data_IF_079976071495
#
_entry.id   IF_079976071495
#
_cell.length_a   1.000
_cell.length_b   1.000
_cell.length_c   1.000
_cell.angle_alpha   90.00
_cell.angle_beta   90.00
_cell.angle_gamma   90.00
#
_symmetry.space_group_name_H-M   'P 1'
#
loop_
_entity.id
_entity.type
_entity.pdbx_description
1 polymer ?
#
# COMPACT_ATOMS: atom_id res chain seq x y z
N UNK A 1 -7.70 -16.54 -12.22
CA UNK A 1 -8.12 -16.30 -10.96
C UNK A 1 -7.71 -14.86 -10.34
N UNK A 2 -8.24 -15.26 -8.97
CA UNK A 2 -7.78 -14.22 -7.59
C UNK A 2 -6.64 -14.39 -6.63
N UNK A 3 -5.87 -13.88 -6.36
CA UNK A 3 -5.23 -13.67 -5.14
C UNK A 3 -5.94 -12.97 -4.07
N UNK A 4 -5.93 -13.64 -3.11
CA UNK A 4 -6.57 -13.01 -1.81
C UNK A 4 -5.45 -13.09 -0.45
N UNK A 5 -5.66 -12.01 0.21
CA UNK A 5 -4.60 -11.86 1.71
C UNK A 5 -5.58 -12.02 2.77
N UNK A 6 -5.61 -12.65 3.56
CA UNK A 6 -6.29 -12.56 4.94
C UNK A 6 -5.19 -12.50 5.80
N UNK A 7 -5.96 -11.59 6.88
CA UNK A 7 -5.25 -11.63 7.95
C UNK A 7 -6.29 -12.27 9.56
N UNK A 8 -6.02 -12.96 9.76
CA UNK A 8 -6.39 -13.59 11.18
C UNK A 8 -6.31 -12.44 12.24
N UNK A 9 -7.14 -12.66 13.46
CA UNK A 9 -6.90 -11.77 14.45
C UNK A 9 -8.13 -12.70 15.40
N UNK A 10 -7.35 -13.27 16.41
CA UNK A 10 -8.06 -14.01 17.91
C UNK A 10 -8.73 -14.84 17.33
N UNK A 11 -8.33 -15.85 16.64
CA UNK A 11 -8.86 -17.04 15.82
C UNK A 11 -10.41 -16.89 15.25
N UNK A 12 -10.44 -15.63 14.73
CA UNK A 12 -11.46 -15.05 13.95
C UNK A 12 -11.18 -15.01 12.89
N UNK A 13 -11.67 -15.10 11.59
CA UNK A 13 -11.39 -14.83 10.41
C UNK A 13 -12.15 -13.98 9.44
N UNK A 14 -12.46 -12.83 9.64
CA UNK A 14 -12.34 -12.07 8.75
C UNK A 14 -12.37 -11.95 7.04
N UNK A 15 -13.39 -11.24 6.42
CA UNK A 15 -12.89 -11.16 5.26
C UNK A 15 -11.39 -10.92 4.57
N UNK A 16 -11.48 -11.09 3.48
CA UNK A 16 -10.29 -10.77 2.51
C UNK A 16 -9.31 -9.08 2.85
N UNK A 17 -8.62 -8.99 3.39
CA UNK A 17 -7.74 -7.85 3.97
C UNK A 17 -7.31 -7.08 2.05
N UNK A 18 -7.34 -7.87 1.40
CA UNK A 18 -7.11 -6.81 -0.43
C UNK A 18 -7.09 -8.11 -1.13
N UNK A 19 -7.36 -8.55 -1.96
CA UNK A 19 -7.86 -9.10 -3.28
C UNK A 19 -7.74 -8.72 -4.76
N UNK A 20 -6.98 -9.22 -5.72
CA UNK A 20 -6.41 -8.89 -7.11
C UNK A 20 -6.47 -10.33 -7.79
N UNK A 21 -6.66 -9.92 -8.82
CA UNK A 21 -6.60 -10.56 -10.63
C UNK A 21 -4.65 -10.40 -10.57
N UNK A 22 -4.65 -9.36 -10.53
CA UNK A 22 -3.26 -9.70 -10.99
C UNK A 22 -2.21 -9.35 -10.03
N UNK A 23 -1.56 -10.33 -9.97
CA UNK A 23 -0.44 -10.93 -10.16
C UNK A 23 0.78 -9.86 -9.02
N UNK A 24 1.13 -9.22 -9.91
CA UNK A 24 2.00 -7.90 -9.71
C UNK A 24 1.64 -6.49 -8.93
N UNK A 25 0.13 -6.64 -8.76
CA UNK A 25 -0.56 -5.59 -7.87
C UNK A 25 -0.33 -6.24 -6.16
N UNK A 26 -0.66 -7.84 -6.77
CA UNK A 26 -0.79 -8.69 -4.89
C UNK A 26 0.66 -8.39 -4.53
N UNK A 27 1.79 -8.49 -5.43
CA UNK A 27 3.01 -8.21 -4.98
C UNK A 27 3.16 -7.47 -4.20
N UNK A 28 3.18 -6.28 -5.06
CA UNK A 28 2.81 -4.76 -4.13
C UNK A 28 2.18 -4.63 -3.10
N UNK A 29 0.80 -5.31 -2.72
CA UNK A 29 0.07 -5.07 -1.65
C UNK A 29 0.76 -6.00 -0.52
N UNK A 30 1.15 -6.70 -0.66
CA UNK A 30 2.04 -7.71 0.38
C UNK A 30 3.20 -7.48 0.61
N UNK A 31 3.79 -6.76 -0.31
CA UNK A 31 5.54 -5.69 0.08
C UNK A 31 4.89 -4.88 1.01
N UNK A 32 3.72 -4.22 0.19
CA UNK A 32 3.25 -2.45 1.35
C UNK A 32 3.01 -3.26 2.82
N UNK A 33 2.60 -4.56 2.96
CA UNK A 33 2.41 -5.09 3.98
C UNK A 33 3.09 -5.39 5.61
N UNK A 34 4.02 -6.27 4.81
CA UNK A 34 5.19 -7.33 5.45
C UNK A 34 5.95 -6.27 5.46
N UNK A 35 6.58 -4.84 4.66
CA UNK A 35 7.63 -4.26 4.56
C UNK A 35 7.76 -3.35 5.73
N UNK A 36 6.29 -2.78 5.89
CA UNK A 36 6.42 -2.16 7.28
C UNK A 36 6.44 -2.83 8.48
N UNK A 37 6.15 -3.76 8.15
CA UNK A 37 6.43 -4.57 9.81
C UNK A 37 7.89 -4.98 9.50
N UNK A 38 8.61 -5.58 9.24
CA UNK A 38 9.65 -5.51 9.04
C UNK A 38 10.92 -4.53 8.88
N UNK A 39 10.25 -3.33 9.20
CA UNK A 39 10.85 -2.04 9.42
C UNK A 39 11.03 -1.83 10.56
N UNK A 40 9.74 -2.06 11.08
CA UNK A 40 9.15 -2.22 13.29
C UNK A 40 9.96 -2.75 13.70
N UNK A 41 10.16 -4.60 13.58
CA UNK A 41 11.00 -5.36 13.87
C UNK A 41 12.22 -5.05 13.77
N UNK A 42 12.86 -4.59 12.98
CA UNK A 42 14.47 -4.04 12.34
C UNK A 42 14.98 -2.66 13.16
N UNK A 43 13.48 -2.31 13.54
CA UNK A 43 13.86 -0.59 14.40
C UNK A 43 14.33 0.33 13.39
N UNK A 44 14.27 -0.21 12.29
CA UNK A 44 14.36 1.30 11.23
C UNK A 44 12.99 2.39 11.44
N UNK A 45 13.56 3.55 11.16
CA UNK A 45 12.47 4.54 10.57
C UNK A 45 11.61 4.15 9.65
N UNK A 46 10.72 4.39 9.89
CA UNK A 46 9.07 3.99 9.37
C UNK A 46 9.34 4.84 8.10
N UNK A 47 8.51 4.53 7.29
CA UNK A 47 8.41 5.35 6.00
C UNK A 47 6.97 6.01 5.63
N UNK A 48 6.83 7.48 5.73
CA UNK A 48 6.12 8.12 5.52
C UNK A 48 5.12 7.70 4.69
N UNK A 49 5.22 7.34 3.58
CA UNK A 49 4.59 6.60 2.33
C UNK A 49 3.42 5.62 3.11
N UNK A 50 4.29 4.98 4.14
CA UNK A 50 2.84 4.21 4.73
C UNK A 50 1.86 4.41 5.64
N UNK A 51 1.98 6.15 6.25
CA UNK A 51 0.75 7.20 6.19
C UNK A 51 0.23 7.80 5.29
N UNK A 52 0.29 7.80 3.49
CA UNK A 52 -0.25 8.41 2.80
C UNK A 52 -1.74 8.05 2.75
N UNK A 53 -2.39 9.42 2.82
CA UNK A 53 -4.02 8.92 2.95
C UNK A 53 -4.67 9.54 1.71
N UNK A 54 -3.82 10.41 0.54
CA UNK A 54 -3.89 10.82 -0.37
C UNK A 54 -3.49 9.91 -1.31
N UNK A 55 -4.00 9.77 -2.79
CA UNK A 55 -3.61 8.67 -3.90
C UNK A 55 -2.46 9.77 -4.45
N UNK A 56 -1.38 9.52 -5.40
CA UNK A 56 -0.56 9.89 -5.94
C UNK A 56 -1.46 10.81 -7.22
N UNK A 57 -0.60 12.23 -6.82
CA UNK A 57 -1.26 13.04 -8.24
C UNK A 57 -1.27 12.26 -9.68
N UNK A 58 -2.81 12.51 -10.04
CA UNK A 58 -2.99 11.72 -11.43
C UNK A 58 -3.05 10.60 -10.91
N UNK A 59 -3.65 9.88 -10.10
CA UNK A 59 -4.45 8.73 -9.35
C UNK A 59 -5.74 9.25 -8.64
N UNK A 60 -6.32 7.98 -8.80
CA UNK A 60 -7.99 8.20 -7.95
C UNK A 60 -8.08 6.60 -7.69
N UNK A 61 -8.87 6.41 -6.29
CA UNK A 61 -9.33 5.54 -5.92
C UNK A 61 -10.90 4.84 -6.57
N UNK A 62 -10.83 4.13 -6.76
CA UNK A 62 -12.11 3.52 -7.79
C UNK A 62 -12.88 3.18 -6.64
N UNK A 63 -14.02 3.75 -6.62
CA UNK A 63 -15.17 2.65 -5.54
C UNK A 63 -15.96 1.72 -5.50
N UNK A 64 -16.46 1.57 -5.00
CA UNK A 64 -17.49 -0.07 -5.55
C UNK A 64 -18.41 0.56 -5.69
N UNK A 65 -19.37 0.27 -6.70
CA UNK A 65 -19.92 1.01 -7.96
C UNK A 65 -21.26 2.09 -7.43
N UNK A 66 -22.29 1.04 -6.49
CA UNK A 66 -23.77 2.37 -5.89
C UNK A 66 -23.47 2.43 -4.58
N UNK A 67 -22.45 2.70 -3.85
CA UNK A 67 -22.38 3.23 -2.60
C UNK A 67 -23.26 2.63 -2.09
N UNK A 68 -23.47 1.25 -1.70
CA UNK A 68 -24.14 0.66 -1.02
C UNK A 68 -23.36 0.02 -0.23
N UNK A 69 -22.32 -0.41 -0.50
CA UNK A 69 -21.21 -1.70 -0.19
C UNK A 69 -20.03 -0.78 0.08
N UNK A 70 -19.12 -0.36 0.97
CA UNK A 70 -18.19 -0.31 0.97
C UNK A 70 -17.02 -0.86 0.97
N UNK A 71 -15.97 -0.19 0.31
CA UNK A 71 -14.61 -0.27 -0.38
C UNK A 71 -14.04 0.07 -1.58
N UNK A 72 -13.55 -0.40 -1.88
CA UNK A 72 -12.62 0.21 -2.93
C UNK A 72 -12.66 -1.34 -4.35
N UNK A 73 -12.32 -0.95 -5.83
CA UNK A 73 -12.30 -2.05 -6.83
C UNK A 73 -10.51 -1.94 -6.99
N UNK A 74 -9.58 -0.40 -7.02
CA UNK A 74 -8.51 -0.59 -7.34
C UNK A 74 -8.06 0.82 -7.60
N UNK A 75 -7.68 1.40 -8.12
CA UNK A 75 -6.89 2.55 -8.41
C UNK A 75 -6.80 2.84 -9.78
N UNK A 76 -6.84 3.74 -10.76
CA UNK A 76 -6.97 4.31 -11.69
C UNK A 76 -6.07 5.33 -11.92
N UNK A 77 -5.36 5.47 -12.88
CA UNK A 77 -4.43 7.01 -13.76
C UNK A 77 -5.37 7.40 -14.66
N UNK A 78 -4.88 8.71 -14.69
CA UNK A 78 -5.90 10.61 -15.56
C UNK A 78 -5.79 9.38 -17.41
N UNK A 79 -4.28 8.46 -17.47
CA UNK A 79 -4.52 7.80 -18.29
C UNK A 79 -4.97 6.91 -19.05
N UNK A 80 -5.88 6.52 -17.89
CA UNK A 80 -6.96 5.41 -18.10
C UNK A 80 -6.37 3.65 -17.72
N UNK A 81 -5.12 4.16 -17.10
CA UNK A 81 -4.61 2.43 -16.65
C UNK A 81 -5.78 1.69 -14.75
N UNK A 82 -5.89 0.74 -15.07
CA UNK A 82 -6.55 0.14 -14.19
C UNK A 82 -5.60 -0.71 -13.37
N UNK A 83 -5.70 -0.60 -12.25
CA UNK A 83 -5.23 -1.95 -11.62
C UNK A 83 -5.93 -1.87 -10.15
N UNK A 84 -6.16 -3.42 -10.39
CA UNK A 84 -7.11 -3.87 -9.94
C UNK A 84 -7.08 -4.42 -8.56
N UNK A 85 -7.34 -3.64 -6.94
CA UNK A 85 -7.19 -4.45 -5.66
C UNK A 85 -8.75 -4.21 -5.00
N UNK A 86 -9.47 -5.29 -4.89
CA UNK A 86 -10.34 -5.09 -4.04
C UNK A 86 -9.92 -4.84 -2.68
N UNK A 87 -10.60 -4.12 -1.59
CA UNK A 87 -10.13 -3.75 -0.72
C UNK A 87 -11.11 -2.48 0.36
N UNK A 88 -11.14 -2.42 1.20
CA UNK A 88 -12.03 -1.72 2.24
C UNK A 88 -10.78 -0.01 2.21
N UNK A 89 -9.21 -0.85 2.45
CA UNK A 89 -8.13 0.15 2.87
C UNK A 89 -7.81 0.87 2.25
N UNK A 90 -8.44 2.52 2.34
CA UNK A 90 -7.90 3.23 0.99
C UNK A 90 -6.24 3.97 1.29
N UNK A 91 -5.87 3.64 2.53
CA UNK A 91 -4.56 3.93 2.88
C UNK A 91 -3.93 3.07 2.00
N UNK A 92 -4.25 1.92 2.10
CA UNK A 92 -3.19 1.01 1.03
C UNK A 92 -3.43 1.41 -0.23
N UNK A 93 -5.07 1.62 -0.95
CA UNK A 93 -4.69 1.92 -2.49
C UNK A 93 -3.82 3.19 -2.33
N UNK A 94 -3.75 4.24 -2.20
CA UNK A 94 -2.87 5.68 -1.41
C UNK A 94 -1.27 5.22 -1.81
N UNK A 95 -0.94 4.69 -1.03
CA UNK A 95 0.33 3.99 -1.14
C UNK A 95 0.81 3.16 -2.22
N UNK A 96 -0.62 2.24 -2.43
CA UNK A 96 0.12 1.66 -3.80
C UNK A 96 0.32 2.39 -5.24
N UNK A 97 -0.38 3.61 -5.30
CA UNK A 97 -0.44 4.81 -6.21
C UNK A 97 0.83 5.01 -6.97
N UNK A 98 1.36 4.90 -5.51
CA UNK A 98 2.74 5.82 -5.56
C UNK A 98 4.30 4.99 -5.80
N UNK A 99 3.89 3.15 -5.98
CA UNK A 99 4.74 2.20 -5.91
C UNK A 99 4.10 1.46 -7.16
N UNK A 100 2.91 1.49 -7.41
CA UNK A 100 2.59 0.00 -8.74
C UNK A 100 3.48 0.06 -10.04
N UNK A 101 3.82 1.32 -10.72
CA UNK A 101 4.58 1.42 -11.36
C UNK A 101 6.09 0.44 -11.51
N UNK A 102 6.53 0.43 -10.34
CA UNK A 102 8.10 -0.11 -10.04
C UNK A 102 7.55 -1.66 -9.95
N UNK A 103 9.00 -2.17 -10.18
CA UNK A 103 8.89 -3.45 -9.59
C UNK A 103 8.53 -4.06 -8.40
N UNK A 104 7.65 -5.22 -7.86
CA UNK A 104 7.74 -5.51 -6.49
C UNK A 104 8.46 -5.35 -5.73
N UNK A 105 9.72 -6.42 -6.41
CA UNK A 105 11.06 -7.12 -5.76
C UNK A 105 11.94 -5.50 -5.45
N UNK A 106 11.82 -4.62 -6.39
CA UNK A 106 12.64 -3.26 -5.95
C UNK A 106 12.24 -2.81 -4.87
N UNK A 107 10.89 -2.24 -4.55
CA UNK A 107 10.33 -2.02 -4.06
C UNK A 107 10.72 -2.43 -2.46
N UNK A 108 10.23 -4.21 -2.15
CA UNK A 108 10.54 -4.50 -1.37
C UNK A 108 11.94 -4.48 -0.99
N UNK A 109 12.81 -4.60 -2.19
CA UNK A 109 14.36 -4.36 -1.42
C UNK A 109 14.95 -2.72 -0.51
N UNK A 110 13.64 -1.79 -1.23
CA UNK A 110 13.87 -0.63 -0.73
C UNK A 110 13.32 -1.10 1.30
N UNK A 111 12.05 -0.96 1.46
CA UNK A 111 12.06 -1.80 2.25
C UNK A 111 12.87 -2.16 3.49
N UNK A 112 13.67 -3.36 2.83
CA UNK A 112 14.64 -3.54 3.29
C UNK A 112 16.10 -3.20 3.72
N UNK A 113 16.31 -2.69 3.12
CA UNK A 113 17.50 -1.23 3.62
C UNK A 113 17.13 0.22 4.43
N UNK A 114 17.61 0.42 5.75
CA UNK A 114 18.16 1.10 6.15
C UNK A 114 17.29 2.58 5.95
N UNK A 115 18.34 3.13 4.83
CA UNK A 115 17.51 4.42 3.88
C UNK A 115 16.57 4.06 3.41
N UNK A 116 15.89 3.26 3.23
CA UNK A 116 15.00 3.37 2.30
C UNK A 116 15.28 2.86 0.54
N UNK A 117 16.17 2.64 0.43
CA UNK A 117 17.25 2.48 -1.02
C UNK A 117 16.81 3.68 -2.01
N UNK A 118 17.04 3.01 -3.43
CA UNK A 118 16.87 4.73 -4.29
C UNK A 118 15.63 4.76 -4.54
N UNK A 119 14.58 4.39 -4.13
CA UNK A 119 13.19 4.76 -4.59
C UNK A 119 12.51 5.17 -3.51
N UNK A 120 12.53 4.68 -1.89
CA UNK A 120 11.83 5.14 -1.08
C UNK A 120 12.62 5.84 0.15
N UNK A 121 14.18 6.57 -0.59
CA UNK A 121 14.64 7.17 0.85
C UNK A 121 14.06 8.57 0.92
N UNK A 122 13.42 9.43 0.34
CA UNK A 122 12.60 10.26 0.13
C UNK A 122 11.51 10.20 1.30
N UNK A 123 10.99 9.04 1.48
CA UNK A 123 9.77 8.51 2.39
C UNK A 123 10.28 8.32 4.12
N UNK A 124 12.02 8.21 3.76
CA UNK A 124 12.30 7.82 5.53
C UNK A 124 12.22 8.99 6.25
N UNK A 125 11.23 8.66 7.30
CA UNK A 125 10.83 9.24 8.80
C UNK A 125 12.06 10.24 8.89
N UNK A 126 11.72 11.37 9.04
CA UNK A 126 13.28 12.12 9.54
C UNK A 126 12.59 12.26 10.96
N UNK A 127 12.37 11.50 12.16
CA UNK A 127 11.94 11.55 13.34
C UNK A 127 10.43 12.52 13.63
N UNK A 128 9.76 11.71 13.20
CA UNK A 128 8.48 12.64 13.44
C UNK A 128 8.02 13.19 14.64
N UNK A 129 7.97 14.45 14.98
CA UNK A 129 7.90 14.62 15.72
C UNK A 129 6.69 15.59 16.02
N UNK A 130 5.76 15.68 17.27
CA UNK A 130 4.32 16.93 16.54
C UNK A 130 4.50 17.94 16.49
N UNK A 131 5.36 18.76 16.33
CA UNK A 131 5.71 20.16 16.16
C UNK A 131 6.12 20.27 14.85
N UNK A 132 6.12 19.14 14.01
CA UNK A 132 6.39 19.08 12.52
C UNK A 132 5.06 18.64 11.62
N UNK A 133 4.40 18.66 12.55
CA UNK A 133 3.34 17.88 11.90
C UNK A 133 2.07 19.55 11.70
N UNK A 134 2.82 20.04 12.15
CA UNK A 134 2.06 21.65 11.89
C UNK A 134 1.45 22.22 10.27
#
# INVERSE_FOLDING_TARGET
GVYSFYQYERASRGGASFKSSSLHVMEHCLTLHFGKRFRIWSDYKLLTLDECSVPRVGWSLVPVGDGRQPGYLGIRSESGVFYSCRTYQSRLLSCLSYVVEYSPLDVLECYLRPDGGPLLSQWVDREWTPEEDE
#
